data_IF_008913004854
#
_entry.id   IF_008913004854
#
_cell.length_a   1.000
_cell.length_b   1.000
_cell.length_c   1.000
_cell.angle_alpha   90.00
_cell.angle_beta   90.00
_cell.angle_gamma   90.00
#
_symmetry.space_group_name_H-M   'P 1'
#
loop_
_entity.id
_entity.type
_entity.pdbx_description
1 polymer ?
#
# COMPACT_ATOMS: atom_id res chain seq x y z
N UNK A 1 20.33 -41.62 -5.59
CA UNK A 1 19.89 -40.91 -6.80
C UNK A 1 19.20 -39.76 -6.49
N UNK A 2 19.63 -38.77 -6.52
CA UNK A 2 18.68 -37.38 -6.17
C UNK A 2 17.16 -37.10 -6.56
N UNK A 3 16.48 -37.32 -5.87
CA UNK A 3 14.47 -37.09 -6.60
C UNK A 3 14.46 -36.03 -7.18
N UNK A 4 15.12 -34.81 -7.35
CA UNK A 4 15.20 -33.68 -8.29
C UNK A 4 15.92 -33.82 -9.54
N UNK A 5 15.04 -33.01 -10.62
CA UNK A 5 15.27 -32.85 -11.67
C UNK A 5 16.65 -31.95 -11.49
N UNK A 6 17.64 -31.74 -12.02
CA UNK A 6 18.59 -30.72 -12.00
C UNK A 6 18.06 -29.87 -12.76
N UNK A 7 17.89 -28.64 -12.42
CA UNK A 7 17.44 -27.70 -12.76
C UNK A 7 18.46 -26.76 -13.49
N UNK A 8 18.39 -26.58 -15.05
CA UNK A 8 19.73 -25.47 -15.99
C UNK A 8 19.76 -24.50 -14.98
N UNK A 9 20.81 -23.49 -14.70
CA UNK A 9 21.02 -22.32 -13.99
C UNK A 9 22.47 -21.71 -14.75
N UNK A 10 22.11 -20.53 -14.61
CA UNK A 10 23.92 -19.78 -14.66
C UNK A 10 24.29 -19.31 -13.45
N UNK A 11 26.03 -19.96 -13.45
CA UNK A 11 26.56 -19.71 -12.47
C UNK A 11 27.75 -18.55 -12.13
N UNK A 12 27.25 -16.91 -11.68
CA UNK A 12 27.84 -15.73 -11.83
C UNK A 12 28.37 -15.57 -11.26
N UNK A 13 29.21 -16.05 -9.88
CA UNK A 13 30.20 -16.73 -8.85
C UNK A 13 31.22 -17.32 -9.29
N UNK A 14 31.51 -18.08 -10.19
CA UNK A 14 32.57 -18.66 -10.79
C UNK A 14 32.27 -18.56 -12.52
N UNK A 15 32.20 -17.33 -12.86
CA UNK A 15 32.10 -16.62 -14.13
C UNK A 15 33.01 -16.53 -14.91
N UNK A 16 33.66 -16.88 -15.50
CA UNK A 16 34.68 -15.53 -16.55
C UNK A 16 33.97 -14.46 -17.68
N UNK A 17 32.33 -15.25 -18.20
CA UNK A 17 32.00 -14.66 -19.00
C UNK A 17 30.29 -15.08 -18.91
N UNK A 18 29.88 -14.14 -17.67
CA UNK A 18 28.11 -14.43 -17.69
C UNK A 18 27.88 -16.00 -16.98
N UNK A 19 28.69 -16.83 -16.64
CA UNK A 19 28.40 -18.02 -15.94
C UNK A 19 27.90 -19.54 -16.58
N UNK A 20 27.39 -19.23 -18.00
CA UNK A 20 26.56 -20.10 -18.75
C UNK A 20 27.45 -21.47 -18.79
N UNK A 21 28.68 -21.45 -18.83
CA UNK A 21 29.15 -22.50 -19.20
C UNK A 21 29.71 -23.55 -17.31
N UNK A 22 29.85 -22.74 -16.42
CA UNK A 22 29.58 -23.24 -15.24
C UNK A 22 28.30 -23.79 -15.46
N UNK A 23 27.12 -23.21 -15.26
CA UNK A 23 26.04 -23.69 -15.03
C UNK A 23 25.75 -24.65 -15.75
N UNK A 24 25.68 -25.40 -17.36
CA UNK A 24 25.99 -26.15 -18.26
C UNK A 24 26.80 -27.47 -17.62
N UNK A 25 28.17 -26.68 -16.93
CA UNK A 25 28.47 -28.00 -16.91
C UNK A 25 28.30 -28.31 -15.50
N UNK A 26 27.59 -27.72 -14.32
CA UNK A 26 26.90 -28.30 -13.02
C UNK A 26 25.36 -29.46 -13.59
N UNK A 27 24.92 -28.75 -14.49
CA UNK A 27 23.84 -29.46 -15.26
C UNK A 27 23.81 -30.95 -15.78
N UNK A 28 24.73 -30.65 -16.83
CA UNK A 28 25.53 -32.03 -17.50
C UNK A 28 26.30 -33.08 -16.76
N UNK A 29 26.72 -32.73 -15.52
CA UNK A 29 27.71 -33.53 -14.90
C UNK A 29 29.43 -33.49 -15.61
N UNK A 30 29.59 -32.55 -16.31
CA UNK A 30 31.21 -32.75 -17.05
C UNK A 30 31.94 -31.60 -16.60
N UNK A 31 33.03 -31.66 -16.89
CA UNK A 31 34.31 -30.56 -16.37
C UNK A 31 34.07 -29.32 -16.96
N UNK A 32 34.05 -28.40 -16.53
CA UNK A 32 33.70 -26.79 -16.66
C UNK A 32 34.65 -26.88 -17.81
N UNK A 33 36.08 -26.98 -17.86
CA UNK A 33 37.04 -26.85 -19.15
C UNK A 33 36.41 -27.88 -20.50
N UNK A 34 36.02 -28.62 -20.67
CA UNK A 34 35.17 -29.09 -21.49
C UNK A 34 34.15 -28.48 -22.34
N UNK A 35 33.50 -28.12 -21.41
CA UNK A 35 32.28 -27.23 -21.79
C UNK A 35 32.68 -26.04 -22.57
N UNK A 36 33.66 -25.28 -21.92
CA UNK A 36 34.53 -23.90 -22.54
C UNK A 36 35.27 -24.23 -24.12
N UNK A 37 35.96 -25.06 -23.94
CA UNK A 37 36.33 -25.75 -25.21
C UNK A 37 35.91 -26.06 -26.30
N UNK A 38 34.30 -26.52 -25.88
CA UNK A 38 33.30 -27.15 -27.12
C UNK A 38 32.68 -25.88 -27.42
N UNK A 39 32.34 -24.62 -26.65
CA UNK A 39 31.82 -23.61 -27.43
C UNK A 39 32.93 -22.41 -28.01
N UNK A 40 33.93 -22.90 -27.64
CA UNK A 40 35.33 -22.07 -28.43
C UNK A 40 34.81 -22.86 -29.62
N UNK A 41 35.71 -23.96 -30.09
CA UNK A 41 35.43 -24.67 -31.23
C UNK A 41 34.13 -24.55 -32.15
N UNK A 42 33.26 -24.48 -31.56
CA UNK A 42 31.82 -24.25 -32.59
C UNK A 42 31.75 -22.69 -32.32
N UNK A 43 32.42 -21.95 -31.86
CA UNK A 43 32.85 -20.33 -32.25
C UNK A 43 33.59 -19.98 -33.53
N UNK A 44 34.73 -20.80 -33.47
CA UNK A 44 35.80 -21.12 -34.77
C UNK A 44 34.93 -21.54 -36.11
N UNK A 45 34.53 -22.51 -35.48
CA UNK A 45 33.95 -23.59 -37.06
C UNK A 45 32.39 -22.67 -37.65
N UNK A 46 32.29 -21.54 -37.63
CA UNK A 46 31.34 -20.87 -37.64
C UNK A 46 29.98 -19.84 -37.35
N UNK A 47 30.70 -19.60 -35.83
CA UNK A 47 29.94 -18.44 -35.40
C UNK A 47 29.53 -19.26 -34.12
N UNK A 48 28.63 -20.49 -34.28
CA UNK A 48 27.73 -21.27 -33.27
C UNK A 48 27.88 -20.94 -31.90
N UNK A 49 29.09 -21.19 -31.79
CA UNK A 49 29.04 -21.04 -30.30
C UNK A 49 28.90 -19.86 -29.71
N UNK A 50 29.00 -18.92 -30.05
CA UNK A 50 28.78 -17.39 -29.58
C UNK A 50 27.20 -17.38 -29.77
N UNK A 51 26.84 -17.79 -30.53
CA UNK A 51 25.06 -17.48 -30.76
C UNK A 51 24.53 -18.61 -29.62
N UNK A 52 24.88 -19.90 -29.44
CA UNK A 52 24.17 -20.45 -28.60
C UNK A 52 24.97 -20.14 -26.93
N UNK A 53 25.60 -19.49 -27.04
CA UNK A 53 25.80 -19.11 -25.70
C UNK A 53 25.62 -17.76 -25.07
N UNK A 54 25.19 -17.25 -25.79
CA UNK A 54 24.88 -15.89 -25.39
C UNK A 54 22.94 -15.94 -25.56
N UNK A 55 22.65 -17.13 -26.44
CA UNK A 55 20.76 -17.76 -26.32
C UNK A 55 20.83 -18.05 -25.07
N UNK A 56 21.70 -18.90 -24.80
CA UNK A 56 21.80 -19.86 -23.24
C UNK A 56 21.67 -19.12 -21.69
N UNK A 57 23.08 -17.57 -22.33
CA UNK A 57 22.87 -16.73 -21.76
C UNK A 57 21.50 -15.62 -21.00
N UNK A 58 20.79 -15.86 -22.32
CA UNK A 58 19.61 -14.87 -22.05
C UNK A 58 19.00 -15.84 -21.65
N UNK A 59 18.29 -17.22 -21.53
CA UNK A 59 17.47 -17.91 -21.03
C UNK A 59 17.82 -18.61 -20.06
N UNK A 60 18.77 -18.88 -19.80
CA UNK A 60 19.16 -19.32 -18.36
C UNK A 60 18.93 -18.17 -16.96
N UNK A 61 18.21 -18.79 -16.02
CA UNK A 61 18.09 -17.80 -14.99
C UNK A 61 19.45 -18.21 -14.10
N UNK A 62 20.01 -16.52 -13.69
CA UNK A 62 20.78 -16.44 -12.83
C UNK A 62 20.59 -17.19 -11.09
N UNK A 63 21.26 -18.21 -10.57
CA UNK A 63 21.09 -18.78 -9.63
C UNK A 63 21.30 -17.39 -8.79
N UNK A 64 20.65 -16.68 -8.10
CA UNK A 64 20.87 -15.82 -7.00
C UNK A 64 21.05 -16.40 -5.40
N UNK A 65 22.53 -17.10 -4.93
CA UNK A 65 22.60 -16.79 -3.84
C UNK A 65 21.61 -16.22 -2.90
N UNK A 66 20.17 -16.22 -3.21
CA UNK A 66 20.06 -16.22 -1.20
C UNK A 66 20.90 -16.72 -0.91
N UNK A 67 21.54 -17.03 -0.14
CA UNK A 67 22.27 -17.83 1.08
C UNK A 67 20.61 -18.06 1.91
N UNK A 68 20.85 -19.72 1.56
CA UNK A 68 19.90 -20.16 2.72
C UNK A 68 19.98 -19.80 4.28
N UNK A 69 20.84 -18.91 4.79
CA UNK A 69 20.66 -18.72 6.31
C UNK A 69 19.62 -18.31 6.87
N UNK A 70 18.78 -18.84 7.81
CA UNK A 70 17.85 -18.71 8.49
C UNK A 70 17.51 -17.31 8.95
N UNK A 71 16.31 -16.64 9.02
CA UNK A 71 16.36 -15.24 9.14
C UNK A 71 16.93 -14.27 9.98
N UNK A 72 17.34 -15.24 11.10
CA UNK A 72 18.04 -14.71 12.22
C UNK A 72 19.86 -14.15 11.77
N UNK A 73 20.47 -14.79 11.22
CA UNK A 73 21.83 -15.08 11.13
C UNK A 73 22.33 -13.92 9.76
N UNK A 74 21.07 -13.13 9.33
CA UNK A 74 21.39 -12.39 8.02
C UNK A 74 21.12 -11.01 8.57
N UNK A 75 20.45 -11.06 9.73
CA UNK A 75 20.30 -9.71 10.70
C UNK A 75 21.62 -9.35 11.67
N UNK A 76 22.47 -10.34 11.94
CA UNK A 76 23.51 -10.16 12.71
C UNK A 76 24.64 -9.48 11.71
N UNK A 77 24.47 -9.86 10.88
CA UNK A 77 25.52 -9.24 9.58
C UNK A 77 25.45 -7.93 9.17
N UNK A 78 24.19 -7.44 9.11
CA UNK A 78 24.50 -6.08 9.15
C UNK A 78 24.73 -4.97 9.79
N UNK A 79 24.89 -5.14 10.99
CA UNK A 79 25.57 -4.61 12.16
C UNK A 79 26.75 -3.76 12.10
N UNK A 80 27.70 -4.28 11.13
CA UNK A 80 28.92 -3.77 10.78
C UNK A 80 29.52 -3.50 9.21
N UNK A 81 28.76 -4.00 8.39
CA UNK A 81 29.51 -4.03 7.30
C UNK A 81 28.83 -2.67 6.18
N UNK A 82 30.31 -1.74 5.91
CA UNK A 82 29.93 -0.77 5.23
C UNK A 82 28.84 -1.33 3.83
N UNK A 83 28.39 0.14 3.53
CA UNK A 83 27.11 -0.02 1.68
C UNK A 83 27.67 -0.99 1.27
N UNK A 84 27.20 -1.81 0.84
CA UNK A 84 27.82 -2.37 -0.66
C UNK A 84 28.29 -1.73 -1.62
N UNK A 85 29.04 -1.62 -2.13
CA UNK A 85 29.87 -1.10 -2.82
C UNK A 85 29.26 -1.16 -3.79
N UNK A 86 29.61 0.02 -5.21
CA UNK A 86 29.10 0.65 -6.64
C UNK A 86 29.05 -0.62 -7.54
N UNK A 87 29.34 -2.10 -7.15
CA UNK A 87 29.69 -2.95 -8.30
C UNK A 87 28.13 -3.45 -9.16
N UNK A 88 27.31 -2.74 -8.83
CA UNK A 88 25.96 -3.39 -10.00
C UNK A 88 26.21 -2.43 -11.78
N UNK A 89 27.31 -2.19 -12.08
CA UNK A 89 27.40 -1.19 -12.70
C UNK A 89 28.05 -2.68 -14.28
N UNK A 90 28.41 -3.62 -13.91
CA UNK A 90 28.90 -3.71 -14.90
C UNK A 90 28.45 -5.45 -15.22
N UNK A 91 27.08 -6.04 -14.08
CA UNK A 91 26.12 -6.70 -14.63
C UNK A 91 25.52 -6.80 -16.00
N UNK A 92 24.98 -5.18 -15.72
CA UNK A 92 24.10 -4.64 -16.63
C UNK A 92 24.23 -4.59 -18.45
N UNK A 93 25.70 -4.73 -18.43
CA UNK A 93 26.49 -4.74 -19.47
C UNK A 93 26.71 -6.26 -20.07
N UNK A 94 26.32 -7.52 -19.82
CA UNK A 94 26.14 -8.55 -19.92
C UNK A 94 25.29 -8.84 -21.15
N UNK A 95 23.99 -8.23 -21.28
CA UNK A 95 23.22 -8.50 -21.82
C UNK A 95 23.47 -7.61 -23.47
N UNK A 96 24.09 -6.65 -23.10
CA UNK A 96 24.52 -5.50 -24.47
C UNK A 96 25.43 -6.42 -25.34
N UNK A 97 26.38 -7.10 -24.44
CA UNK A 97 27.67 -8.00 -24.97
C UNK A 97 26.54 -9.09 -25.42
N UNK A 98 26.08 -9.79 -24.84
CA UNK A 98 25.52 -10.89 -25.32
C UNK A 98 24.41 -10.98 -26.75
N UNK A 99 23.62 -9.68 -26.89
CA UNK A 99 23.27 -9.20 -27.45
C UNK A 99 23.79 -8.85 -29.16
N UNK A 100 25.30 -7.89 -29.21
CA UNK A 100 26.03 -8.11 -29.37
C UNK A 100 26.40 -8.76 -30.18
N UNK A 101 27.10 -9.99 -29.71
CA UNK A 101 27.85 -11.25 -29.66
C UNK A 101 26.71 -12.41 -30.69
N UNK A 102 25.44 -12.15 -30.72
CA UNK A 102 24.63 -12.96 -31.38
C UNK A 102 24.25 -12.15 -32.50
N UNK A 103 24.48 -11.15 -32.94
CA UNK A 103 24.60 -10.09 -33.83
C UNK A 103 25.82 -10.29 -34.65
N UNK A 104 26.93 -10.42 -33.83
CA UNK A 104 28.17 -10.64 -34.62
C UNK A 104 28.63 -11.82 -35.45
N UNK A 105 27.55 -13.06 -34.42
CA UNK A 105 27.93 -14.28 -34.72
C UNK A 105 26.83 -14.76 -35.64
N UNK A 106 26.19 -14.17 -35.97
CA UNK A 106 24.94 -14.15 -37.25
C UNK A 106 25.45 -13.53 -38.28
N UNK A 107 26.29 -12.23 -38.08
CA UNK A 107 26.98 -11.55 -39.17
C UNK A 107 27.83 -12.47 -40.01
N UNK A 108 29.27 -13.19 -39.04
CA UNK A 108 30.14 -14.52 -39.68
C UNK A 108 29.05 -14.91 -40.32
N UNK A 109 28.43 -15.84 -39.62
CA UNK A 109 27.66 -16.83 -40.29
C UNK A 109 27.00 -16.77 -41.95
N UNK A 110 26.49 -15.31 -41.68
CA UNK A 110 25.60 -14.50 -43.24
C UNK A 110 26.73 -14.67 -44.33
N UNK A 111 28.09 -13.70 -44.06
CA UNK A 111 28.83 -13.66 -44.75
C UNK A 111 30.02 -14.51 -45.39
N UNK A 112 29.70 -15.64 -44.24
CA UNK A 112 30.30 -16.95 -44.97
C UNK A 112 29.53 -17.80 -45.81
N UNK A 113 28.27 -17.56 -45.91
CA UNK A 113 27.11 -17.88 -46.86
C UNK A 113 26.91 -17.37 -48.16
N UNK A 114 26.88 -16.72 -47.78
CA UNK A 114 26.47 -15.63 -49.33
C UNK A 114 27.41 -14.53 -50.16
N UNK A 115 28.71 -14.66 -49.01
CA UNK A 115 30.08 -13.99 -49.89
C UNK A 115 29.48 -12.56 -50.05
N UNK A 116 28.37 -11.81 -49.29
CA UNK A 116 28.08 -10.59 -49.70
C UNK A 116 28.10 -9.37 -48.69
N UNK A 117 29.04 -9.36 -48.50
CA UNK A 117 29.47 -8.77 -47.20
C UNK A 117 28.56 -7.08 -46.61
N UNK A 118 27.90 -6.24 -47.63
CA UNK A 118 27.72 -4.84 -47.68
C UNK A 118 26.06 -5.35 -47.32
N UNK A 119 25.62 -5.93 -48.27
CA UNK A 119 23.63 -6.11 -47.58
C UNK A 119 23.27 -6.68 -46.85
N UNK A 120 24.13 -7.03 -45.65
CA UNK A 120 23.89 -7.57 -44.21
C UNK A 120 23.79 -6.67 -42.84
N UNK A 121 24.58 -5.62 -43.07
CA UNK A 121 24.28 -4.25 -41.98
C UNK A 121 23.12 -3.67 -42.04
N UNK A 122 22.61 -3.53 -42.91
CA UNK A 122 20.64 -3.06 -43.11
C UNK A 122 19.66 -3.97 -42.11
N UNK A 123 20.26 -5.46 -41.93
CA UNK A 123 19.42 -6.39 -41.31
C UNK A 123 19.44 -6.41 -40.14
N UNK A 124 20.96 -6.34 -39.70
CA UNK A 124 21.80 -6.30 -38.31
C UNK A 124 21.17 -4.93 -37.30
N UNK A 125 20.85 -3.89 -38.25
CA UNK A 125 20.85 -2.67 -37.36
C UNK A 125 19.21 -2.77 -37.32
N UNK A 126 18.06 -3.11 -38.12
CA UNK A 126 17.03 -3.45 -38.14
C UNK A 126 16.91 -4.89 -36.71
N UNK A 127 17.52 -5.50 -36.62
CA UNK A 127 17.02 -6.69 -35.20
C UNK A 127 17.80 -6.20 -34.09
N UNK A 128 19.00 -5.06 -34.11
CA UNK A 128 19.65 -4.90 -33.09
C UNK A 128 18.65 -3.39 -32.82
N UNK A 129 17.74 -2.23 -33.43
CA UNK A 129 17.00 -1.88 -33.62
C UNK A 129 15.84 -2.32 -32.42
N UNK A 130 15.35 -3.39 -33.52
CA UNK A 130 14.07 -4.39 -32.69
C UNK A 130 14.47 -4.73 -31.33
N UNK A 131 15.70 -5.11 -30.90
CA UNK A 131 16.46 -5.67 -29.89
C UNK A 131 16.53 -4.76 -28.58
N UNK A 132 16.58 -3.50 -28.71
CA UNK A 132 16.89 -2.39 -28.10
C UNK A 132 15.37 -2.33 -27.64
N UNK A 133 14.43 -1.93 -28.64
CA UNK A 133 13.17 -1.58 -28.59
C UNK A 133 12.17 -2.85 -27.60
N UNK A 134 12.80 -3.82 -27.48
CA UNK A 134 12.26 -5.00 -26.69
C UNK A 134 13.38 -5.09 -25.57
N UNK A 135 14.29 -5.16 -25.40
CA UNK A 135 14.98 -5.27 -24.09
C UNK A 135 15.04 -3.97 -22.92
N UNK A 136 14.36 -3.12 -23.07
CA UNK A 136 13.33 -2.39 -21.73
C UNK A 136 12.17 -2.06 -21.63
N UNK A 137 11.22 -2.75 -22.01
CA UNK A 137 9.73 -3.46 -21.44
C UNK A 137 10.06 -4.30 -19.96
N UNK A 138 11.20 -4.83 -19.78
CA UNK A 138 11.12 -5.38 -18.45
C UNK A 138 11.81 -4.73 -18.00
N UNK A 139 12.46 -3.52 -17.69
CA UNK A 139 13.35 -2.65 -16.71
C UNK A 139 12.45 -1.85 -16.45
N UNK A 140 12.08 -1.43 -17.07
CA UNK A 140 10.65 0.53 -17.01
C UNK A 140 9.79 -0.46 -16.08
N UNK A 141 9.49 -1.69 -15.52
CA UNK A 141 8.63 -2.16 -14.58
C UNK A 141 8.87 -2.14 -13.08
N UNK A 142 9.80 -2.15 -12.81
CA UNK A 142 10.63 -2.17 -11.72
C UNK A 142 10.47 -1.40 -10.74
N UNK A 143 10.18 0.22 -10.82
CA UNK A 143 10.75 1.76 -10.38
C UNK A 143 9.17 2.27 -10.38
N UNK A 144 8.43 1.97 -11.04
CA UNK A 144 6.84 3.13 -11.05
C UNK A 144 5.74 2.40 -11.15
N UNK A 145 5.74 2.01 -9.61
CA UNK A 145 4.31 1.46 -9.30
C UNK A 145 3.54 2.18 -8.14
N UNK A 146 4.14 3.65 -8.06
CA UNK A 146 3.36 4.40 -7.25
C UNK A 146 2.94 6.16 -7.90
N UNK A 147 1.53 5.65 -8.34
CA UNK A 147 0.97 6.28 -8.74
C UNK A 147 -0.61 6.02 -8.21
N UNK A 148 -0.74 6.37 -6.73
CA UNK A 148 -2.46 5.85 -6.50
C UNK A 148 -3.99 6.39 -6.90
N UNK A 149 -3.78 6.74 -8.54
CA UNK A 149 -4.62 7.90 -8.58
C UNK A 149 -5.51 6.71 -10.06
N UNK A 150 -5.85 5.25 -9.90
CA UNK A 150 -6.30 4.66 -10.13
C UNK A 150 -6.80 4.07 -11.52
N UNK A 151 -6.07 5.20 -12.43
CA UNK A 151 -6.72 4.66 -14.13
C UNK A 151 -5.71 4.99 -14.81
N UNK A 152 -4.54 3.57 -15.30
CA UNK A 152 -3.75 3.30 -16.34
C UNK A 152 -4.72 3.39 -17.87
N UNK A 153 -3.87 4.47 -18.78
CA UNK A 153 -3.99 4.96 -19.76
C UNK A 153 -3.51 3.73 -20.17
N UNK A 154 -3.93 3.13 -21.45
CA UNK A 154 -2.81 1.95 -21.68
C UNK A 154 -1.70 2.74 -22.63
N UNK A 155 -2.11 3.59 -23.00
CA UNK A 155 -0.76 4.53 -24.20
C UNK A 155 -0.01 4.64 -22.81
N UNK A 156 -0.22 5.21 -21.91
CA UNK A 156 0.87 5.26 -19.99
C UNK A 156 1.83 3.80 -20.28
N UNK A 157 1.29 2.65 -20.23
CA UNK A 157 1.52 1.33 -19.86
C UNK A 157 2.68 1.09 -20.82
N UNK A 158 2.35 1.33 -21.87
CA UNK A 158 3.45 0.81 -23.60
C UNK A 158 4.32 1.57 -23.74
N UNK A 159 4.60 3.15 -23.30
CA UNK A 159 5.04 4.13 -23.56
C UNK A 159 5.83 4.64 -22.39
N UNK A 160 5.56 4.46 -21.47
CA UNK A 160 6.00 4.21 -20.23
C UNK A 160 6.02 5.93 -19.91
N UNK A 161 5.18 5.69 -18.39
CA UNK A 161 5.67 7.23 -17.86
C UNK A 161 7.06 7.56 -17.43
N UNK A 162 8.22 8.47 -18.38
CA UNK A 162 9.68 8.34 -18.13
C UNK A 162 9.76 9.36 -19.08
N UNK A 163 10.51 10.75 -18.05
CA UNK A 163 10.73 11.86 -18.86
C UNK A 163 11.84 11.02 -19.88
N UNK A 164 12.18 12.59 -20.81
CA UNK A 164 12.65 12.79 -22.10
C UNK A 164 13.20 11.30 -22.58
N UNK A 165 14.05 10.51 -21.69
CA UNK A 165 14.48 9.64 -22.34
C UNK A 165 13.49 8.51 -22.96
N UNK A 166 12.64 8.64 -22.19
CA UNK A 166 11.77 7.75 -23.23
C UNK A 166 11.03 7.60 -24.43
N UNK A 167 11.44 9.03 -24.85
CA UNK A 167 10.92 9.61 -26.12
C UNK A 167 12.32 9.53 -26.97
N UNK A 168 13.43 10.05 -26.55
CA UNK A 168 14.66 9.42 -26.76
C UNK A 168 14.92 8.12 -27.77
N UNK A 169 14.13 6.92 -26.45
CA UNK A 169 13.94 5.79 -26.89
C UNK A 169 13.88 5.45 -28.22
N UNK A 170 12.57 5.52 -28.03
CA UNK A 170 11.58 5.45 -29.32
C UNK A 170 12.31 6.31 -30.72
N UNK A 171 12.53 7.11 -30.68
CA UNK A 171 13.40 8.32 -31.21
C UNK A 171 14.76 7.53 -31.68
N UNK A 172 15.51 6.69 -31.13
CA UNK A 172 16.72 5.86 -31.47
C UNK A 172 16.38 5.20 -31.49
N UNK A 173 15.44 4.14 -31.78
CA UNK A 173 14.80 3.10 -32.28
C UNK A 173 14.27 3.00 -33.56
N UNK A 174 13.63 3.84 -33.66
CA UNK A 174 12.71 4.76 -35.13
C UNK A 174 14.06 5.00 -35.90
N UNK A 175 15.03 5.86 -35.41
CA UNK A 175 16.11 6.13 -36.37
C UNK A 175 16.71 5.01 -36.82
N UNK A 176 17.26 4.01 -36.01
CA UNK A 176 18.13 3.07 -36.10
C UNK A 176 17.46 2.38 -37.50
N UNK A 177 16.09 1.93 -37.13
CA UNK A 177 15.24 0.94 -38.22
C UNK A 177 15.14 2.09 -39.87
N UNK A 178 15.05 3.65 -39.78
CA UNK A 178 15.25 4.37 -40.94
C UNK A 178 16.39 4.62 -41.19
N UNK A 179 17.55 4.67 -40.51
CA UNK A 179 18.46 4.47 -40.84
C UNK A 179 19.37 3.05 -41.69
N UNK A 180 18.68 2.61 -41.40
CA UNK A 180 18.58 0.50 -41.98
C UNK A 180 17.86 0.85 -42.87
N UNK A 181 16.57 1.35 -43.06
CA UNK A 181 16.28 1.54 -44.66
C UNK A 181 16.68 2.50 -45.58
N UNK A 182 17.25 3.04 -44.99
CA UNK A 182 17.90 4.30 -45.89
C UNK A 182 19.25 3.56 -46.65
N UNK A 183 19.96 3.19 -45.62
CA UNK A 183 21.61 2.63 -45.86
C UNK A 183 20.84 1.40 -47.21
N UNK A 184 20.22 0.55 -47.06
CA UNK A 184 19.96 -0.38 -47.99
C UNK A 184 19.36 0.49 -49.22
N UNK A 185 18.68 1.18 -49.20
CA UNK A 185 18.34 2.51 -50.34
C UNK A 185 19.11 2.96 -50.82
N UNK A 186 20.19 3.53 -50.69
CA UNK A 186 21.44 4.07 -50.74
C UNK A 186 22.05 2.57 -51.65
N UNK A 187 22.62 1.59 -50.93
CA UNK A 187 23.65 0.72 -51.32
C UNK A 187 22.42 0.34 -52.87
N UNK A 188 21.33 0.03 -52.95
CA UNK A 188 20.80 -0.97 -53.93
C UNK A 188 20.59 0.18 -55.11
N UNK A 189 20.25 0.60 -55.02
CA UNK A 189 19.94 2.51 -55.58
C UNK A 189 18.68 1.67 -56.30
N UNK A 190 17.90 1.14 -55.31
CA UNK A 190 16.27 1.26 -55.88
C UNK A 190 15.75 1.76 -54.86
N UNK A 191 15.12 3.18 -55.23
CA UNK A 191 14.00 3.71 -54.52
C UNK A 191 12.75 3.56 -54.01
N UNK A 192 12.16 2.72 -55.44
CA UNK A 192 11.29 1.52 -54.95
C UNK A 192 10.94 0.76 -54.30
N UNK A 193 11.89 0.14 -54.17
CA UNK A 193 12.38 -1.33 -52.89
C UNK A 193 11.86 -0.35 -51.88
N UNK A 194 13.04 0.64 -51.17
CA UNK A 194 13.01 1.44 -49.65
C UNK A 194 11.79 1.89 -49.75
N UNK A 195 10.55 2.29 -50.35
CA UNK A 195 9.36 2.95 -50.10
C UNK A 195 8.29 1.89 -50.02
N UNK A 196 8.75 0.64 -50.13
CA UNK A 196 7.41 -0.76 -50.25
C UNK A 196 8.43 -1.48 -49.28
N UNK A 197 9.64 -1.73 -48.68
CA UNK A 197 9.61 -1.77 -47.68
C UNK A 197 9.84 -0.83 -46.19
N UNK A 198 9.62 0.32 -46.66
CA UNK A 198 9.28 1.03 -45.41
C UNK A 198 7.55 0.92 -44.74
N UNK A 199 6.94 1.21 -45.99
CA UNK A 199 5.46 1.04 -45.98
C UNK A 199 5.08 -0.74 -45.30
N UNK A 200 5.96 -1.87 -45.71
CA UNK A 200 5.71 -2.95 -44.95
C UNK A 200 6.07 -3.30 -43.60
N UNK A 201 7.44 -2.27 -43.23
CA UNK A 201 7.61 -2.00 -41.70
C UNK A 201 6.85 -1.08 -41.10
N UNK A 202 5.97 -0.38 -41.35
CA UNK A 202 4.50 0.44 -40.75
C UNK A 202 4.06 -0.36 -40.30
N UNK A 203 3.66 -1.53 -41.06
CA UNK A 203 2.57 -1.68 -41.58
C UNK A 203 2.60 -3.40 -40.61
N UNK A 204 3.63 -3.33 -40.63
CA UNK A 204 4.63 -4.93 -39.05
C UNK A 204 4.03 -4.18 -38.26
N UNK A 205 4.77 -3.17 -37.84
CA UNK A 205 4.35 -2.40 -36.28
C UNK A 205 2.58 -2.01 -36.21
N UNK A 206 2.35 -1.75 -36.63
CA UNK A 206 0.80 -1.29 -36.91
C UNK A 206 -0.16 -3.03 -36.34
N UNK A 207 0.46 -3.96 -37.42
CA UNK A 207 -0.26 -5.51 -37.00
C UNK A 207 0.55 -6.32 -35.81
N UNK A 208 1.46 -6.04 -35.30
CA UNK A 208 2.31 -5.92 -34.23
C UNK A 208 1.65 -5.46 -32.90
N UNK A 209 0.78 -4.52 -33.03
CA UNK A 209 0.39 -3.37 -31.87
C UNK A 209 -0.71 -3.98 -31.76
N UNK A 210 -1.34 -4.75 -33.12
CA UNK A 210 -3.07 -5.49 -32.76
C UNK A 210 -3.11 -7.03 -32.32
N UNK A 211 -1.58 -7.57 -32.38
CA UNK A 211 -1.72 -8.65 -31.85
C UNK A 211 -1.47 -8.80 -30.24
N UNK A 212 0.08 -7.89 -29.56
CA UNK A 212 0.22 -7.43 -28.31
C UNK A 212 -0.66 -6.97 -27.70
N UNK A 213 -1.34 -5.69 -28.38
CA UNK A 213 -2.54 -4.75 -27.41
C UNK A 213 -3.66 -5.32 -26.69
N UNK A 214 -4.30 -6.76 -26.93
CA UNK A 214 -5.44 -6.80 -26.81
C UNK A 214 -4.89 -7.97 -25.22
N UNK A 215 -3.32 -8.20 -25.82
CA UNK A 215 -2.41 -9.45 -24.44
C UNK A 215 -2.19 -8.37 -23.07
N UNK A 216 -1.35 -7.45 -23.78
CA UNK A 216 -1.09 -6.32 -22.78
C UNK A 216 -2.34 -5.60 -21.58
N UNK A 217 -3.68 -5.28 -22.41
CA UNK A 217 -4.58 -5.09 -21.58
C UNK A 217 -5.41 -6.24 -21.00
N UNK A 218 -5.09 -7.18 -21.37
CA UNK A 218 -5.49 -8.31 -20.07
C UNK A 218 -5.08 -8.61 -19.36
N UNK A 219 -3.61 -8.68 -19.42
CA UNK A 219 -2.73 -8.59 -18.32
C UNK A 219 -3.10 -7.36 -17.42
N UNK A 220 -3.10 -6.35 -17.72
CA UNK A 220 -3.10 -5.48 -16.67
C UNK A 220 -4.57 -5.44 -15.74
N UNK A 221 -5.60 -5.99 -16.48
CA UNK A 221 -6.64 -6.33 -15.94
C UNK A 221 -6.47 -7.43 -14.80
N UNK A 222 -6.03 -8.93 -15.26
CA UNK A 222 -5.67 -10.09 -14.34
C UNK A 222 -5.09 -9.43 -13.12
N UNK A 223 -3.99 -8.33 -13.10
CA UNK A 223 -3.26 -7.48 -11.82
C UNK A 223 -3.95 -7.02 -11.41
N UNK A 224 -5.25 -6.42 -11.69
CA UNK A 224 -5.80 -5.28 -10.77
C UNK A 224 -7.05 -5.98 -10.12
N UNK A 225 -7.48 -7.00 -10.75
CA UNK A 225 -8.34 -8.28 -9.90
C UNK A 225 -7.06 -8.79 -8.80
N UNK A 226 -6.66 -9.55 -8.98
CA UNK A 226 -5.40 -9.95 -8.07
C UNK A 226 -5.12 -9.15 -7.13
N UNK A 227 -5.09 -7.83 -7.14
CA UNK A 227 -4.56 -6.67 -5.93
C UNK A 227 -6.17 -6.57 -5.40
N UNK A 228 -6.75 -6.43 -5.59
CA UNK A 228 -8.57 -5.92 -5.29
C UNK A 228 -8.36 -7.52 -4.30
N UNK A 229 -8.42 -8.53 -4.88
CA UNK A 229 -8.29 -9.95 -3.59
C UNK A 229 -7.85 -9.27 -2.54
N UNK A 230 -6.85 -9.50 -2.95
CA UNK A 230 -5.17 -9.19 -2.10
C UNK A 230 -5.79 -7.84 -1.04
N UNK A 231 -6.14 -6.95 -0.92
CA UNK A 231 -6.73 -5.92 -0.39
C UNK A 231 -7.71 -6.64 0.16
N UNK A 232 -8.96 -7.07 -0.40
CA UNK A 232 -9.84 -7.53 0.33
C UNK A 232 -9.68 -8.89 1.84
N UNK A 233 -8.25 -9.75 1.43
CA UNK A 233 -7.98 -10.36 2.27
C UNK A 233 -6.88 -9.77 2.89
N UNK A 234 -6.43 -8.73 2.88
CA UNK A 234 -6.12 -8.17 4.14
C UNK A 234 -7.12 -7.15 5.13
N UNK A 235 -7.53 -6.41 4.87
CA UNK A 235 -8.92 -6.28 5.53
C UNK A 235 -9.22 -7.59 6.53
N UNK A 236 -9.72 -8.61 5.66
CA UNK A 236 -10.58 -9.49 6.48
C UNK A 236 -9.57 -9.87 7.82
N UNK A 237 -8.48 -9.85 7.23
CA UNK A 237 -7.06 -10.59 8.39
C UNK A 237 -7.01 -9.85 9.27
N UNK A 238 -6.84 -8.09 9.19
CA UNK A 238 -6.64 -6.91 10.09
C UNK A 238 -8.08 -7.18 10.79
N UNK A 239 -9.32 -7.48 10.35
CA UNK A 239 -10.48 -6.98 11.39
C UNK A 239 -10.93 -8.25 11.84
N UNK A 240 -10.44 -9.85 11.56
CA UNK A 240 -10.38 -10.77 12.25
C UNK A 240 -9.32 -10.99 13.76
N UNK A 241 -8.09 -9.98 13.22
CA UNK A 241 -6.96 -9.47 14.49
C UNK A 241 -7.53 -9.10 15.22
N UNK A 242 -8.09 -7.73 14.95
CA UNK A 242 -8.68 -6.74 16.23
C UNK A 242 -9.93 -7.04 16.60
N UNK A 243 -10.75 -8.31 16.28
CA UNK A 243 -12.16 -8.67 16.71
C UNK A 243 -11.09 -9.93 17.69
N UNK A 244 -10.37 -10.94 17.76
CA UNK A 244 -10.03 -11.62 18.22
C UNK A 244 -8.69 -11.14 19.56
N UNK A 245 -8.20 -10.33 19.44
CA UNK A 245 -7.53 -9.63 20.45
C UNK A 245 -8.37 -8.66 21.44
N UNK A 246 -9.22 -8.05 21.31
CA UNK A 246 -10.59 -7.36 22.01
C UNK A 246 -11.34 -8.10 22.46
N UNK A 247 -11.92 -9.30 22.06
CA UNK A 247 -13.03 -9.99 22.50
C UNK A 247 -12.35 -11.21 23.02
N UNK A 248 -11.60 -11.85 23.02
CA UNK A 248 -11.23 -12.82 24.06
C UNK A 248 -10.21 -12.10 24.82
N UNK A 249 -9.62 -11.29 24.82
CA UNK A 249 -9.23 -10.33 25.89
C UNK A 249 -10.32 -10.30 27.24
N UNK A 250 -11.54 -9.62 26.78
CA UNK A 250 -12.60 -9.50 27.83
C UNK A 250 -12.86 -10.19 28.36
N UNK A 251 -13.15 -11.48 27.60
CA UNK A 251 -13.85 -13.44 27.96
C UNK A 251 -12.66 -13.54 28.73
N UNK A 252 -11.55 -13.38 28.72
CA UNK A 252 -10.83 -13.71 29.70
C UNK A 252 -10.74 -13.31 30.82
N UNK A 253 -11.07 -11.56 31.19
CA UNK A 253 -11.00 -10.77 32.49
C UNK A 253 -12.90 -11.29 32.58
N UNK A 254 -13.58 -11.57 31.67
CA UNK A 254 -14.90 -12.07 32.54
C UNK A 254 -14.64 -13.41 33.62
N UNK A 255 -13.91 -14.16 32.42
CA UNK A 255 -13.62 -15.61 32.91
C UNK A 255 -13.32 -15.55 34.70
N UNK A 256 -12.13 -14.58 34.58
CA UNK A 256 -11.56 -14.16 35.85
C UNK A 256 -12.49 -13.49 36.83
N UNK A 257 -13.37 -13.08 36.73
CA UNK A 257 -13.87 -11.97 37.28
C UNK A 257 -15.48 -12.66 37.48
N UNK A 258 -15.51 -14.01 37.67
CA UNK A 258 -16.63 -14.99 37.30
C UNK A 258 -17.60 -14.78 38.85
N UNK A 259 -16.67 -14.55 40.38
CA UNK A 259 -16.73 -14.27 41.50
C UNK A 259 -17.99 -12.99 41.15
N UNK A 260 -17.86 -12.06 40.52
CA UNK A 260 -18.76 -10.46 40.69
C UNK A 260 -19.68 -10.29 39.90
N UNK A 261 -20.72 -10.34 40.11
CA UNK A 261 -21.46 -10.32 38.42
C UNK A 261 -21.96 -9.00 38.59
N UNK A 262 -21.28 -7.56 39.51
CA UNK A 262 -21.31 -6.61 39.10
C UNK A 262 -20.03 -5.91 37.89
N UNK A 263 -19.06 -6.99 38.18
CA UNK A 263 -18.06 -6.77 37.14
C UNK A 263 -18.00 -7.66 36.04
N UNK A 264 -18.80 -8.44 35.93
CA UNK A 264 -19.11 -8.86 34.56
C UNK A 264 -20.21 -8.56 33.89
N UNK A 265 -20.77 -7.69 34.63
CA UNK A 265 -22.20 -7.14 33.62
C UNK A 265 -21.73 -5.92 32.83
N UNK A 266 -20.36 -5.22 33.72
CA UNK A 266 -19.64 -3.87 33.19
C UNK A 266 -19.11 -4.49 31.85
N UNK A 267 -17.82 -5.18 32.25
CA UNK A 267 -17.01 -6.19 31.37
C UNK A 267 -18.01 -6.11 30.14
N UNK A 268 -19.11 -6.88 29.95
CA UNK A 268 -19.68 -7.40 28.72
C UNK A 268 -20.61 -5.75 28.08
N UNK A 269 -21.47 -4.94 28.80
CA UNK A 269 -21.81 -3.64 28.47
C UNK A 269 -20.65 -3.17 27.77
N UNK A 270 -19.20 -2.92 28.38
CA UNK A 270 -18.39 -2.24 27.40
C UNK A 270 -18.17 -2.82 26.44
N UNK A 271 -17.36 -4.23 26.01
CA UNK A 271 -17.47 -5.08 24.54
C UNK A 271 -18.31 -4.70 23.95
N UNK A 272 -20.23 -4.61 24.32
CA UNK A 272 -21.06 -4.43 23.25
C UNK A 272 -21.10 -3.03 22.91
N UNK A 273 -20.70 -2.34 23.58
CA UNK A 273 -20.96 -0.59 23.26
C UNK A 273 -19.39 -0.70 22.44
N UNK A 274 -18.11 -1.53 22.43
CA UNK A 274 -16.94 -0.96 21.73
C UNK A 274 -17.62 -1.68 20.37
N UNK A 275 -18.15 -3.19 20.28
CA UNK A 275 -18.64 -4.23 19.17
C UNK A 275 -19.70 -3.17 18.14
N UNK A 276 -20.57 -2.36 19.19
CA UNK A 276 -21.37 -1.78 18.22
C UNK A 276 -21.07 -0.44 17.56
N UNK A 277 -19.91 0.29 18.63
CA UNK A 277 -19.52 1.17 17.59
C UNK A 277 -19.13 0.96 16.60
N UNK A 278 -17.81 -0.08 16.37
CA UNK A 278 -16.90 -0.37 15.72
C UNK A 278 -17.93 -0.99 14.25
N UNK A 279 -19.05 -1.97 14.52
CA UNK A 279 -20.04 -2.39 13.62
C UNK A 279 -20.98 -0.97 12.75
N UNK A 280 -21.29 -0.27 13.52
CA UNK A 280 -22.06 0.69 13.08
C UNK A 280 -21.34 1.87 12.75
N UNK A 281 -20.25 2.58 13.26
CA UNK A 281 -19.52 3.42 12.82
C UNK A 281 -18.80 3.78 11.20
N UNK A 282 -19.26 2.63 10.85
CA UNK A 282 -19.14 2.72 9.21
C UNK A 282 -19.93 3.86 8.44
N UNK A 283 -20.47 4.71 9.35
CA UNK A 283 -21.71 5.98 9.21
C UNK A 283 -21.61 7.00 9.66
N UNK A 284 -20.06 7.41 10.47
CA UNK A 284 -18.78 8.31 10.68
C UNK A 284 -19.80 9.44 11.50
N UNK A 285 -19.99 9.43 12.68
CA UNK A 285 -19.78 10.26 13.31
C UNK A 285 -18.02 11.33 13.50
N UNK A 286 -18.29 12.05 12.96
CA UNK A 286 -16.51 12.88 13.03
C UNK A 286 -16.35 13.02 14.86
N UNK A 287 -15.21 12.77 15.04
CA UNK A 287 -14.89 12.61 16.32
C UNK A 287 -14.76 13.72 16.83
N UNK A 288 -14.96 14.95 15.95
CA UNK A 288 -15.00 16.40 15.85
C UNK A 288 -16.19 17.46 16.07
N UNK A 289 -17.49 16.15 16.71
CA UNK A 289 -18.80 16.32 16.74
C UNK A 289 -19.27 16.42 18.39
N UNK A 290 -19.98 16.76 18.44
CA UNK A 290 -20.71 17.36 19.76
C UNK A 290 -21.69 16.33 20.32
N UNK A 291 -21.96 15.51 19.27
CA UNK A 291 -22.86 14.35 19.87
C UNK A 291 -21.73 13.25 19.97
N UNK A 292 -20.81 12.98 19.44
CA UNK A 292 -19.53 11.94 19.81
C UNK A 292 -18.84 12.67 21.16
N UNK A 293 -18.41 13.62 21.41
CA UNK A 293 -18.28 14.26 22.73
C UNK A 293 -18.77 13.84 23.58
N UNK A 294 -20.18 14.26 23.98
CA UNK A 294 -20.49 13.91 24.94
C UNK A 294 -20.54 12.13 25.25
N UNK A 295 -21.01 11.38 24.34
CA UNK A 295 -20.76 9.90 24.17
C UNK A 295 -19.54 9.58 24.86
N UNK A 296 -18.67 10.21 24.60
CA UNK A 296 -16.98 10.04 25.23
C UNK A 296 -17.04 9.89 26.33
N UNK A 297 -17.32 10.89 27.12
CA UNK A 297 -17.55 11.29 28.28
C UNK A 297 -18.73 10.47 29.26
N UNK A 298 -19.73 10.01 28.25
CA UNK A 298 -20.69 8.98 29.31
C UNK A 298 -19.98 7.83 29.42
N UNK A 299 -19.34 7.40 28.41
CA UNK A 299 -18.25 6.52 28.31
C UNK A 299 -17.42 6.35 29.87
N UNK A 300 -16.31 7.68 29.43
CA UNK A 300 -15.71 7.85 30.63
C UNK A 300 -15.99 7.43 31.86
N UNK A 301 -17.32 8.16 32.69
CA UNK A 301 -17.64 8.24 33.88
C UNK A 301 -18.40 7.03 34.04
N UNK A 302 -19.39 5.75 33.02
CA UNK A 302 -19.64 4.30 33.43
C UNK A 302 -18.74 3.91 33.75
N UNK A 303 -17.38 3.63 32.84
CA UNK A 303 -16.16 3.31 33.55
C UNK A 303 -15.47 3.44 34.82
N UNK A 304 -15.08 4.66 34.94
CA UNK A 304 -14.59 5.23 36.50
C UNK A 304 -15.84 4.82 37.24
N UNK A 305 -16.83 4.69 37.59
CA UNK A 305 -17.62 5.30 38.15
C UNK A 305 -18.81 4.04 38.45
N UNK A 306 -19.11 3.25 37.42
CA UNK A 306 -20.11 2.24 37.31
C UNK A 306 -21.14 2.27 37.30
N UNK A 307 -21.55 3.74 37.17
CA UNK A 307 -23.09 3.81 36.78
C UNK A 307 -23.82 3.88 35.30
N UNK A 308 -24.04 3.58 34.57
CA UNK A 308 -24.30 4.09 33.51
C UNK A 308 -24.70 5.09 32.91
N UNK A 309 -24.39 5.53 32.17
CA UNK A 309 -24.92 7.12 31.45
C UNK A 309 -25.42 6.83 30.12
N UNK A 310 -26.60 7.53 30.00
CA UNK A 310 -27.50 7.18 28.76
C UNK A 310 -27.20 8.73 27.64
N UNK A 311 -27.03 8.32 27.03
CA UNK A 311 -27.06 9.77 26.03
C UNK A 311 -27.91 10.09 24.86
N UNK A 312 -29.05 10.64 25.10
CA UNK A 312 -29.77 11.26 23.52
C UNK A 312 -29.29 12.68 23.51
N UNK A 313 -28.89 12.34 22.05
CA UNK A 313 -28.50 13.73 21.57
C UNK A 313 -29.20 13.75 20.25
N UNK A 314 -30.07 14.76 20.03
CA UNK A 314 -31.00 15.52 19.28
C UNK A 314 -30.24 16.47 18.50
N UNK A 315 -29.93 16.71 16.77
CA UNK A 315 -29.18 17.54 16.11
C UNK A 315 -27.86 16.78 16.00
N UNK A 316 -26.52 17.79 15.70
CA UNK A 316 -25.21 17.80 15.78
C UNK A 316 -24.49 19.01 15.93
N UNK A 317 -23.24 19.65 16.61
CA UNK A 317 -22.85 20.50 15.94
C UNK A 317 -21.31 20.56 16.34
N UNK A 318 -20.19 20.77 15.03
CA UNK A 318 -18.81 20.30 15.33
C UNK A 318 -18.22 20.93 16.99
N UNK A 319 -17.88 19.91 17.58
CA UNK A 319 -17.13 20.84 18.89
C UNK A 319 -16.13 21.65 18.43
N UNK A 320 -16.79 23.36 18.70
CA UNK A 320 -15.96 24.24 18.84
C UNK A 320 -15.37 24.59 20.09
N UNK A 321 -14.51 25.42 20.30
CA UNK A 321 -14.14 26.32 21.30
C UNK A 321 -15.14 26.80 22.24
N UNK A 322 -16.50 27.07 21.48
CA UNK A 322 -17.62 27.99 22.42
C UNK A 322 -18.84 26.44 22.88
N UNK A 323 -18.10 25.27 22.55
CA UNK A 323 -18.89 24.19 22.96
C UNK A 323 -18.08 23.51 24.18
N UNK A 324 -17.19 23.40 23.95
CA UNK A 324 -16.38 22.89 25.02
C UNK A 324 -16.77 23.03 26.30
N UNK A 325 -16.72 24.35 27.23
CA UNK A 325 -17.10 24.53 28.02
C UNK A 325 -18.47 23.52 28.75
N UNK A 326 -19.79 23.94 28.08
CA UNK A 326 -20.93 22.82 28.05
C UNK A 326 -20.49 21.45 27.67
N UNK A 327 -19.72 21.23 27.40
CA UNK A 327 -19.39 19.34 27.31
C UNK A 327 -18.10 19.01 28.61
N UNK A 328 -17.57 20.03 29.45
CA UNK A 328 -17.15 19.92 30.44
C UNK A 328 -17.80 19.80 31.51
N UNK A 329 -18.63 21.02 31.51
CA UNK A 329 -19.93 20.90 32.55
C UNK A 329 -20.62 19.69 32.74
N UNK A 330 -20.69 19.00 31.39
CA UNK A 330 -21.98 17.62 31.60
C UNK A 330 -21.18 16.74 32.12
N UNK A 331 -19.43 16.64 31.76
CA UNK A 331 -19.32 15.57 32.47
C UNK A 331 -19.34 15.81 33.76
N UNK A 332 -19.10 16.96 34.58
CA UNK A 332 -19.06 17.17 36.22
C UNK A 332 -20.08 17.06 36.77
N UNK A 333 -21.30 17.52 35.87
CA UNK A 333 -22.73 17.03 36.14
C UNK A 333 -22.96 15.55 36.23
N UNK A 334 -22.21 14.46 35.18
CA UNK A 334 -22.65 13.18 34.98
C UNK A 334 -21.48 12.62 36.03
N UNK A 335 -20.77 13.20 36.64
CA UNK A 335 -19.53 12.41 37.71
C UNK A 335 -20.16 12.79 39.08
N UNK A 336 -20.97 13.83 39.53
CA UNK A 336 -21.94 14.06 40.47
C UNK A 336 -22.63 13.59 40.99
N UNK A 337 -23.43 12.99 39.71
CA UNK A 337 -25.10 12.12 39.83
C UNK A 337 -23.82 10.74 40.39
N UNK A 338 -23.20 10.29 39.44
CA UNK A 338 -22.63 9.24 39.67
C UNK A 338 -21.82 8.75 41.26
N UNK A 339 -21.12 9.85 41.72
CA UNK A 339 -20.69 9.60 43.14
C UNK A 339 -21.49 10.08 44.31
N UNK A 340 -22.85 11.15 43.98
CA UNK A 340 -23.11 11.19 45.06
C UNK A 340 -24.79 10.64 45.33
N UNK A 341 -24.92 10.53 43.86
CA UNK A 341 -26.85 10.83 43.99
C UNK A 341 -27.10 9.17 44.24
N UNK A 342 -26.09 8.38 44.42
CA UNK A 342 -26.43 7.17 44.78
C UNK A 342 -27.50 6.49 43.43
N UNK A 343 -28.02 7.03 42.02
CA UNK A 343 -28.80 6.43 41.26
C UNK A 343 -27.66 5.14 40.76
N UNK A 344 -29.05 4.76 39.90
CA UNK A 344 -28.70 3.15 39.22
C UNK A 344 -28.41 3.60 37.89
N UNK A 345 -28.63 4.95 37.49
CA UNK A 345 -28.17 5.53 36.18
C UNK A 345 -27.89 6.95 36.11
N UNK A 346 -27.50 7.51 35.07
CA UNK A 346 -27.85 8.68 34.63
C UNK A 346 -28.16 9.38 33.21
N UNK A 347 -29.07 9.88 33.22
CA UNK A 347 -29.60 9.95 31.66
C UNK A 347 -29.26 11.45 31.59
N UNK A 348 -28.64 11.68 30.20
CA UNK A 348 -28.28 12.84 29.64
C UNK A 348 -29.11 13.16 28.20
N UNK A 349 -29.87 13.96 28.21
CA UNK A 349 -30.45 14.41 27.07
C UNK A 349 -29.79 16.40 26.10
N UNK A 350 -29.55 15.82 25.23
CA UNK A 350 -28.91 17.16 24.50
C UNK A 350 -29.60 17.63 23.32
N UNK A 351 -29.54 18.81 22.64
CA UNK A 351 -30.32 19.77 21.54
C UNK A 351 -29.14 20.13 20.90
N UNK A 352 -28.84 20.09 19.91
CA UNK A 352 -27.98 20.91 19.31
C UNK A 352 -29.05 21.80 18.03
N UNK A 353 -29.11 22.46 18.52
CA UNK A 353 -30.18 23.71 17.43
C UNK A 353 -29.08 24.45 16.59
N UNK A 354 -29.41 25.59 15.92
CA UNK A 354 -28.51 26.09 14.86
C UNK A 354 -28.04 27.64 15.99
N UNK A 355 -28.87 28.03 17.27
CA UNK A 355 -29.05 29.51 17.65
C UNK A 355 -28.41 28.53 19.29
N UNK A 356 -28.61 27.69 19.34
CA UNK A 356 -28.13 27.29 20.78
C UNK A 356 -27.54 25.51 20.86
N UNK A 357 -27.29 25.17 22.16
CA UNK A 357 -26.93 24.01 22.69
C UNK A 357 -27.88 23.64 23.83
N UNK A 358 -28.60 22.89 24.17
CA UNK A 358 -29.18 22.71 25.51
C UNK A 358 -28.75 21.44 25.86
N UNK A 359 -27.97 20.94 26.93
CA UNK A 359 -27.84 19.85 27.31
C UNK A 359 -28.83 19.53 29.30
N UNK A 360 -29.41 18.57 29.34
CA UNK A 360 -29.83 17.99 30.35
C UNK A 360 -29.16 16.64 31.54
N UNK A 361 -29.01 16.82 32.39
CA UNK A 361 -27.89 15.60 32.92
C UNK A 361 -29.04 15.63 34.19
N UNK A 362 -29.88 14.11 34.20
CA UNK A 362 -31.20 13.80 34.93
C UNK A 362 -30.18 12.38 35.68
N UNK A 363 -30.47 12.57 37.32
CA UNK A 363 -30.76 11.22 38.30
C UNK A 363 -31.50 11.36 38.72
N UNK A 364 -32.30 9.86 39.67
CA UNK A 364 -32.90 9.58 39.94
C UNK A 364 -32.33 8.92 41.53
N UNK A 365 -31.66 9.94 41.88
CA UNK A 365 -30.78 9.29 43.18
C UNK A 365 -32.00 10.02 44.39
N UNK A 366 -30.85 10.16 45.35
CA UNK A 366 -31.08 11.01 46.77
C UNK A 366 -31.89 12.69 46.31
N UNK A 367 -31.20 12.81 45.80
CA UNK A 367 -31.28 14.63 45.74
C UNK A 367 -30.97 15.30 46.60
N UNK A 368 -30.62 16.42 46.60
CA UNK A 368 -30.52 17.32 48.02
C UNK A 368 -31.38 18.61 48.23
N UNK A 369 -31.10 19.47 49.03
CA UNK A 369 -31.61 20.55 49.07
C UNK A 369 -30.43 21.68 49.05
N UNK A 370 -30.51 22.37 47.72
CA UNK A 370 -29.60 23.70 47.07
C UNK A 370 -29.38 24.65 48.25
N UNK A 371 -30.52 24.86 49.19
CA UNK A 371 -30.21 26.02 50.38
C UNK A 371 -29.65 25.52 51.44
N UNK A 372 -29.79 24.22 51.64
CA UNK A 372 -28.68 23.73 52.87
C UNK A 372 -27.15 23.49 52.73
N UNK A 373 -26.87 23.72 51.57
CA UNK A 373 -25.62 22.79 51.11
C UNK A 373 -24.37 24.53 51.85
N UNK A 374 -23.57 24.36 52.76
CA UNK A 374 -22.61 25.21 53.28
C UNK A 374 -21.95 25.74 51.99
N UNK A 375 -21.40 27.03 52.71
CA UNK A 375 -20.66 27.55 51.13
C UNK A 375 -19.34 27.21 51.12
N UNK A 376 -18.40 26.50 51.80
CA UNK A 376 -17.40 25.84 51.77
C UNK A 376 -17.55 24.67 50.78
N UNK A 377 -18.90 23.83 50.34
CA UNK A 377 -19.19 22.97 49.88
C UNK A 377 -19.61 23.32 48.75
N UNK A 378 -19.79 24.55 48.15
CA UNK A 378 -20.56 25.05 46.95
C UNK A 378 -19.65 24.88 45.52
N UNK A 379 -18.43 24.45 45.66
CA UNK A 379 -17.37 23.96 44.91
C UNK A 379 -18.50 23.28 43.85
N UNK A 380 -19.46 22.52 43.74
CA UNK A 380 -20.09 21.93 42.70
C UNK A 380 -20.77 23.57 41.94
N UNK A 381 -21.70 24.23 42.72
CA UNK A 381 -22.58 24.85 42.24
C UNK A 381 -21.80 25.84 41.37
N UNK A 382 -20.68 26.51 41.95
CA UNK A 382 -19.86 27.76 41.49
C UNK A 382 -19.27 27.07 40.40
N UNK A 383 -18.26 25.70 40.47
CA UNK A 383 -17.93 25.36 39.42
C UNK A 383 -18.60 25.30 37.98
N UNK A 384 -19.97 24.67 37.94
CA UNK A 384 -20.65 24.12 36.46
C UNK A 384 -20.74 25.69 36.43
N UNK A 385 -22.03 26.78 37.30
CA UNK A 385 -22.51 27.58 36.93
C UNK A 385 -21.44 28.81 36.53
N UNK A 386 -20.34 28.99 37.71
CA UNK A 386 -19.64 29.90 37.09
C UNK A 386 -18.41 29.55 35.82
N UNK A 387 -18.07 28.21 35.04
CA UNK A 387 -17.78 27.90 34.09
C UNK A 387 -18.89 28.10 33.18
N UNK A 388 -20.03 28.12 33.02
CA UNK A 388 -20.90 28.33 31.97
C UNK A 388 -20.67 29.86 31.95
N UNK A 389 -21.71 30.63 33.29
CA UNK A 389 -21.16 31.85 32.68
C UNK A 389 -20.45 32.53 31.96
N UNK A 390 -18.83 32.06 32.47
CA UNK A 390 -18.12 32.61 32.42
C UNK A 390 -17.65 32.88 30.87
N UNK A 391 -18.20 31.42 30.17
CA UNK A 391 -18.53 30.84 28.55
C UNK A 391 -19.84 31.61 27.61
N UNK A 392 -20.42 32.80 28.40
CA UNK A 392 -21.87 33.19 28.01
C UNK A 392 -22.84 32.37 27.84
N UNK A 393 -23.03 31.03 28.38
CA UNK A 393 -23.96 30.31 28.56
C UNK A 393 -24.61 30.44 30.00
N UNK A 394 -25.54 29.56 30.28
CA UNK A 394 -26.48 29.58 31.74
C UNK A 394 -26.29 27.99 32.12
N UNK A 395 -26.47 28.04 33.46
CA UNK A 395 -27.08 26.59 34.17
C UNK A 395 -27.44 27.05 35.15
N UNK A 396 -28.63 25.80 35.01
CA UNK A 396 -29.92 26.31 36.14
C UNK A 396 -29.83 24.75 36.76
N UNK A 397 -29.67 24.19 38.23
CA UNK A 397 -29.99 23.17 38.97
C UNK A 397 -31.15 22.91 39.65
N UNK A 398 -32.06 22.06 39.58
CA UNK A 398 -32.68 21.80 40.27
C UNK A 398 -32.86 20.37 40.66
N UNK A 399 -32.56 20.62 42.11
CA UNK A 399 -33.30 19.11 43.20
C UNK A 399 -33.28 19.37 44.01
N UNK A 400 -34.37 18.05 44.62
CA UNK A 400 -34.83 18.04 46.00
C UNK A 400 -34.59 16.60 46.54
N UNK A 401 -34.72 16.80 48.33
CA UNK A 401 -34.21 15.20 48.23
C UNK A 401 -35.55 14.31 48.10
N UNK A 402 -34.83 13.46 47.36
CA UNK A 402 -35.86 11.99 47.27
C UNK A 402 -36.22 12.07 45.95
N UNK A 403 -35.92 12.86 45.02
CA UNK A 403 -36.63 13.32 43.73
C UNK A 403 -35.48 13.15 42.80
N UNK A 404 -34.56 13.50 43.41
CA UNK A 404 -32.88 13.26 42.17
C UNK A 404 -32.64 15.03 42.11
N UNK A 405 -31.71 14.60 40.77
CA UNK A 405 -31.24 16.09 40.48
C UNK A 405 -31.32 16.28 38.66
N UNK A 406 -31.45 17.25 38.48
CA UNK A 406 -31.66 17.67 37.27
C UNK A 406 -30.63 18.78 37.06
N UNK A 407 -30.04 19.02 36.26
CA UNK A 407 -29.31 20.26 35.90
C UNK A 407 -29.13 20.41 34.35
N UNK A 408 -29.71 21.06 33.80
CA UNK A 408 -30.06 22.26 32.52
C UNK A 408 -28.89 23.10 32.52
N UNK A 409 -28.16 22.81 30.84
CA UNK A 409 -26.96 23.86 30.76
C UNK A 409 -27.51 24.30 29.44
N UNK A 410 -27.04 25.81 28.73
CA UNK A 410 -27.38 25.88 28.11
C UNK A 410 -26.02 27.20 27.18
N UNK A 411 -25.72 26.91 26.24
CA UNK A 411 -24.56 27.33 25.59
C UNK A 411 -25.27 28.20 24.32
N UNK A 412 -25.65 29.60 24.28
CA UNK A 412 -25.80 30.20 23.17
C UNK A 412 -24.60 30.09 21.82
N UNK A 413 -25.38 29.55 20.72
CA UNK A 413 -24.00 30.11 19.61
C UNK A 413 -24.44 31.24 18.33
N UNK A 414 -24.97 31.82 19.05
CA UNK A 414 -24.93 33.15 18.38
C UNK A 414 -23.95 33.87 17.85
N UNK A 415 -23.91 34.47 16.47
CA UNK A 415 -23.23 35.38 15.69
C UNK A 415 -22.38 36.33 16.41
N UNK A 416 -21.21 36.45 16.48
CA UNK A 416 -20.54 37.57 16.75
C UNK A 416 -20.87 38.15 15.88
N UNK A 417 -21.52 39.47 15.72
CA UNK A 417 -21.03 40.70 15.13
C UNK A 417 -19.96 41.24 15.51
#
# INVERSE_FOLDING_TARGET
MDPFPRKAYRQPDEAIIGGVAAGLAEHLGLPVLGVRVAFIVLAVMGGFGLVFYAGLWMVLPARRHFADQAPGLAAAERQGKRRPGRVHRLADLGPLVATGAIALGVAAMFALVTGQGVLFWPVVLGIAGVAVLWRQADEAQRERWLDPSGRIGIVRAVVGLGGLASYLRLLVGGFLVVSAIMLFSLVSGDWAAARNVGLAAVLCFIGLGFIVGPWLVRLSSDLSEERTERIRSQERADVAAHLHDSVLQTLALIQKSAHDPATVARLARSQERDLRSWLFDSTGGDPTTFAAALRTIAGEVDDAYGVPVEVVCVGDAPVSERLRPIVLATREAAVNAARHAGAARVDVYAEAAPDRVEVFVRDRGAGFDPDAVPQDRHGLRDSIVDRMHRHGGSAEIRSRPGEGTEIRLTQPLGDQR
#
